data_IF_126226131540
#
_entry.id   IF_126226131540
#
_cell.length_a   1.000
_cell.length_b   1.000
_cell.length_c   1.000
_cell.angle_alpha   90.00
_cell.angle_beta   90.00
_cell.angle_gamma   90.00
#
_symmetry.space_group_name_H-M   'P 1'
#
loop_
_entity.id
_entity.type
_entity.pdbx_description
1 polymer ?
#
# COMPACT_ATOMS: atom_id res chain seq x y z
N UNK A 1 16.40 -0.48 4.51
CA UNK A 1 15.08 -0.95 3.72
C UNK A 1 14.76 -1.47 3.30
N UNK A 2 14.30 -2.87 2.77
CA UNK A 2 14.66 -4.10 1.71
C UNK A 2 13.57 -3.86 0.98
N UNK A 3 13.86 -3.80 -0.78
CA UNK A 3 13.07 -4.30 -1.88
C UNK A 3 12.19 -5.02 -1.84
N UNK A 4 10.71 -4.12 -1.77
CA UNK A 4 9.35 -4.71 -1.64
C UNK A 4 8.92 -5.22 -2.67
N UNK A 5 7.95 -6.27 -3.07
CA UNK A 5 7.41 -6.61 -4.07
C UNK A 5 6.66 -5.27 -5.09
N UNK A 6 6.05 -4.89 -4.25
CA UNK A 6 5.31 -3.31 -4.58
C UNK A 6 6.30 -2.09 -5.40
N UNK A 7 7.51 -2.49 -4.31
CA UNK A 7 8.33 -1.29 -5.01
C UNK A 7 8.61 -1.68 -6.73
N UNK A 8 9.19 -3.29 -6.60
CA UNK A 8 9.29 -3.88 -7.97
C UNK A 8 8.08 -3.66 -9.03
N UNK A 9 6.52 -3.83 -8.29
CA UNK A 9 5.66 -3.56 -9.13
C UNK A 9 5.51 -1.89 -9.78
N UNK A 10 6.20 -0.72 -8.89
CA UNK A 10 6.49 0.49 -9.49
C UNK A 10 7.07 0.65 -10.44
N UNK A 11 8.13 0.22 -10.90
CA UNK A 11 9.51 0.48 -11.84
C UNK A 11 9.32 -0.74 -12.69
N UNK A 12 7.88 -1.62 -12.78
CA UNK A 12 7.87 -2.61 -14.06
C UNK A 12 7.06 -1.37 -15.25
N UNK A 13 6.33 -0.79 -14.23
CA UNK A 13 5.71 0.43 -15.33
C UNK A 13 6.10 1.39 -16.27
N UNK A 14 8.09 1.45 -16.12
CA UNK A 14 8.93 2.06 -16.63
C UNK A 14 9.26 0.98 -17.53
N UNK A 15 9.44 -0.28 -17.07
CA UNK A 15 10.69 -1.12 -18.01
C UNK A 15 9.85 -1.98 -18.74
N UNK A 16 10.04 -1.92 -20.27
CA UNK A 16 9.87 -3.43 -20.79
C UNK A 16 10.19 -4.38 -20.88
N UNK A 17 11.77 -4.48 -20.08
CA UNK A 17 12.27 -5.86 -20.19
C UNK A 17 12.82 -5.90 -18.79
N UNK A 18 13.25 -6.84 -18.58
CA UNK A 18 13.81 -7.18 -17.40
C UNK A 18 15.18 -6.14 -17.00
N UNK A 19 16.48 -6.26 -18.07
CA UNK A 19 17.46 -5.65 -18.29
C UNK A 19 16.96 -4.09 -17.79
N UNK A 20 16.40 -3.39 -18.37
CA UNK A 20 15.63 -1.82 -18.12
C UNK A 20 15.18 -2.02 -16.47
N UNK A 21 14.59 -2.95 -15.45
CA UNK A 21 13.96 -3.10 -14.93
C UNK A 21 15.28 -3.27 -13.66
N UNK A 22 15.92 -3.95 -13.96
CA UNK A 22 17.21 -4.25 -12.91
C UNK A 22 18.41 -2.98 -13.31
N UNK A 23 18.31 -1.99 -14.17
CA UNK A 23 19.17 -1.28 -14.36
C UNK A 23 18.01 -0.21 -13.66
N UNK A 24 16.79 0.35 -13.21
CA UNK A 24 16.14 1.24 -12.76
C UNK A 24 15.99 1.19 -11.14
N UNK A 25 16.16 -0.34 -10.73
CA UNK A 25 16.03 -0.60 -9.68
C UNK A 25 17.53 -0.39 -9.36
N UNK A 26 18.50 -0.54 -9.48
CA UNK A 26 20.26 -0.06 -9.41
C UNK A 26 20.51 1.40 -9.26
N UNK A 27 20.17 2.06 -10.37
CA UNK A 27 20.05 3.27 -10.01
C UNK A 27 19.47 4.63 -8.81
N UNK A 28 18.68 3.48 -8.58
CA UNK A 28 17.73 4.10 -6.72
C UNK A 28 18.63 3.74 -5.54
N UNK A 29 18.90 4.82 -5.53
CA UNK A 29 20.35 4.77 -4.06
C UNK A 29 19.83 4.31 -3.34
N UNK A 30 18.22 3.96 -2.56
CA UNK A 30 18.02 3.29 -1.82
C UNK A 30 18.11 1.76 -1.62
N UNK A 31 18.33 1.38 -2.93
CA UNK A 31 17.97 -0.47 -3.36
C UNK A 31 19.67 -0.78 -4.38
N UNK A 32 20.47 0.75 -4.09
CA UNK A 32 21.64 0.08 -4.37
C UNK A 32 22.56 -1.15 -3.91
N UNK A 33 23.12 -2.36 -4.40
CA UNK A 33 23.40 -3.52 -3.83
C UNK A 33 22.34 -4.44 -3.43
N UNK A 34 20.94 -4.43 -3.87
CA UNK A 34 19.92 -5.69 -3.84
C UNK A 34 20.41 -6.59 -5.16
N UNK A 35 20.72 -7.80 -4.79
CA UNK A 35 20.80 -9.02 -5.99
C UNK A 35 19.75 -8.99 -6.61
N UNK A 36 20.11 -9.86 -8.31
CA UNK A 36 19.05 -9.87 -8.78
C UNK A 36 17.96 -11.20 -8.35
N UNK A 37 18.66 -11.70 -7.74
CA UNK A 37 18.14 -12.97 -6.94
C UNK A 37 16.63 -12.21 -6.31
N UNK A 38 16.99 -11.49 -5.34
CA UNK A 38 15.93 -10.91 -4.35
C UNK A 38 14.64 -9.92 -5.74
N UNK A 39 15.32 -9.79 -6.63
CA UNK A 39 14.34 -8.45 -7.63
C UNK A 39 13.63 -9.69 -8.18
N UNK A 40 14.13 -11.22 -8.63
CA UNK A 40 13.22 -12.01 -9.26
C UNK A 40 12.55 -13.04 -8.25
N UNK A 41 13.16 -12.88 -6.83
CA UNK A 41 11.62 -13.33 -6.23
C UNK A 41 10.91 -12.68 -5.91
N UNK A 42 10.86 -11.38 -5.66
CA UNK A 42 9.46 -10.28 -5.79
C UNK A 42 8.75 -10.01 -7.16
N UNK A 43 9.29 -10.74 -8.66
CA UNK A 43 8.56 -10.92 -8.92
C UNK A 43 7.63 -12.11 -9.12
N UNK A 44 8.55 -13.16 -8.63
CA UNK A 44 7.82 -14.40 -8.61
C UNK A 44 6.58 -14.43 -7.45
N UNK A 45 6.56 -13.13 -6.73
CA UNK A 45 5.37 -12.97 -5.39
C UNK A 45 4.10 -12.04 -6.54
N UNK A 46 4.78 -10.98 -7.19
CA UNK A 46 3.96 -10.07 -8.03
C UNK A 46 2.96 -11.16 -9.10
N UNK A 47 3.59 -12.31 -10.01
CA UNK A 47 3.09 -13.36 -10.89
C UNK A 47 2.19 -14.08 -10.08
N UNK A 48 2.46 -14.84 -8.36
CA UNK A 48 1.69 -15.40 -7.69
C UNK A 48 1.12 -15.03 -7.13
N UNK A 49 0.37 -13.68 -7.25
CA UNK A 49 -0.84 -12.83 -7.24
C UNK A 49 -1.51 -12.17 -8.10
N UNK A 50 -0.81 -12.64 -9.11
CA UNK A 50 -1.96 -12.49 -10.27
C UNK A 50 -1.51 -11.14 -11.07
N UNK A 51 -0.61 -10.20 -10.45
CA UNK A 51 -0.67 -8.64 -10.93
C UNK A 51 0.23 -8.45 -11.83
N UNK A 52 1.43 -9.49 -12.60
CA UNK A 52 2.11 -9.47 -13.56
C UNK A 52 1.66 -10.43 -14.40
N UNK A 53 1.94 -10.38 -15.75
CA UNK A 53 2.02 -11.58 -16.89
C UNK A 53 3.73 -12.34 -16.77
N UNK A 54 3.56 -13.24 -17.30
CA UNK A 54 4.88 -13.71 -18.07
C UNK A 54 5.80 -12.95 -18.41
N UNK A 55 5.50 -11.64 -19.17
CA UNK A 55 6.31 -11.04 -19.66
C UNK A 55 6.46 -9.92 -19.25
N UNK A 56 6.09 -9.67 -17.93
CA UNK A 56 6.84 -8.44 -16.94
C UNK A 56 5.94 -7.44 -17.27
N UNK A 57 4.09 -7.26 -18.11
CA UNK A 57 3.51 -6.52 -18.04
C UNK A 57 2.88 -6.39 -16.64
N UNK A 58 1.84 -5.78 -16.48
CA UNK A 58 0.91 -5.59 -15.74
C UNK A 58 -0.28 -6.25 -16.09
N UNK A 59 -0.67 -6.89 -15.31
CA UNK A 59 -2.03 -7.62 -15.36
C UNK A 59 -3.48 -7.17 -15.32
N UNK A 60 -3.64 -6.35 -16.00
CA UNK A 60 -4.98 -5.05 -16.52
C UNK A 60 -6.25 -5.83 -16.07
N UNK A 61 -6.43 -7.00 -16.41
CA UNK A 61 -7.22 -8.16 -16.39
C UNK A 61 -7.86 -8.47 -14.51
N UNK A 62 -7.00 -7.89 -14.03
CA UNK A 62 -6.94 -8.02 -12.83
C UNK A 62 -7.73 -7.36 -11.67
N UNK A 63 -8.67 -6.95 -11.19
CA UNK A 63 -9.70 -5.77 -10.28
C UNK A 63 -8.64 -5.58 -9.31
N UNK A 64 -7.54 -6.50 -8.39
CA UNK A 64 -6.65 -6.50 -7.05
C UNK A 64 -5.76 -5.26 -7.57
N UNK A 65 -5.14 -5.62 -9.01
CA UNK A 65 -4.06 -4.11 -9.33
C UNK A 65 -4.52 -3.18 -9.26
N UNK A 66 -5.30 -2.51 -10.09
CA UNK A 66 -5.94 -1.31 -9.41
C UNK A 66 -6.43 -0.69 -8.53
N UNK A 67 -6.49 -1.36 -7.68
CA UNK A 67 -7.25 -1.27 -6.21
C UNK A 67 -5.53 -0.69 -5.34
N UNK A 68 -4.63 -1.91 -5.81
CA UNK A 68 -3.33 -2.35 -5.60
C UNK A 68 -2.72 -0.63 -5.93
N UNK A 69 -3.22 -0.43 -7.13
CA UNK A 69 -1.75 0.70 -7.54
C UNK A 69 -2.27 1.94 -6.69
N UNK A 70 -3.96 2.12 -6.64
CA UNK A 70 -4.40 3.48 -6.29
C UNK A 70 -3.93 3.46 -4.29
N UNK A 71 -4.27 2.25 -3.72
CA UNK A 71 -3.74 2.07 -2.44
C UNK A 71 -2.18 3.25 -2.32
N UNK A 72 -1.28 2.54 -3.10
CA UNK A 72 0.16 2.91 -3.23
C UNK A 72 0.20 4.25 -3.63
N UNK A 73 -0.75 4.76 -4.48
CA UNK A 73 -0.34 5.98 -4.72
C UNK A 73 -1.07 7.08 -3.85
N UNK A 74 -2.37 7.00 -3.40
CA UNK A 74 -2.81 6.98 -2.21
C UNK A 74 -2.07 7.43 -0.87
N UNK A 75 -1.34 6.57 -0.75
CA UNK A 75 -0.46 6.43 0.52
C UNK A 75 0.61 7.38 0.12
N UNK A 76 1.56 7.28 -0.75
CA UNK A 76 2.35 7.89 -1.10
C UNK A 76 2.04 9.14 -0.90
N UNK A 77 1.02 9.57 -1.52
CA UNK A 77 0.51 11.31 -1.66
C UNK A 77 0.32 11.69 -0.35
N UNK A 78 -0.38 10.94 1.00
CA UNK A 78 -0.45 11.34 1.94
C UNK A 78 1.17 11.03 2.89
N UNK A 79 2.10 10.61 2.50
CA UNK A 79 3.66 10.51 3.30
C UNK A 79 3.41 9.12 4.35
N UNK A 80 2.58 8.42 3.95
CA UNK A 80 2.81 7.15 4.16
C UNK A 80 3.47 5.90 4.12
N UNK A 81 4.36 5.08 4.83
CA UNK A 81 4.80 3.96 4.24
C UNK A 81 3.95 2.98 3.93
N UNK A 82 3.78 2.83 2.50
CA UNK A 82 2.56 1.80 2.07
C UNK A 82 2.96 0.50 2.55
N UNK A 83 4.73 -0.06 2.74
CA UNK A 83 5.05 -1.15 3.22
C UNK A 83 4.58 -1.73 4.25
N UNK A 84 5.22 -0.63 5.12
CA UNK A 84 4.50 -1.00 6.22
C UNK A 84 2.90 -1.37 6.43
N UNK A 85 2.28 -0.44 5.86
CA UNK A 85 0.49 -1.11 5.60
C UNK A 85 0.35 -2.37 5.17
N UNK A 86 0.95 -3.12 4.23
CA UNK A 86 1.07 -4.05 3.47
C UNK A 86 1.23 -5.18 3.93
N UNK A 87 2.38 -5.09 5.02
CA UNK A 87 2.98 -6.32 5.48
C UNK A 87 2.00 -7.48 6.19
N UNK A 88 2.12 -8.70 5.96
CA UNK A 88 1.07 -9.53 6.22
C UNK A 88 0.41 -9.48 7.73
N UNK A 89 1.24 -8.75 8.56
CA UNK A 89 0.85 -8.97 9.92
C UNK A 89 0.02 -7.70 10.03
N UNK A 90 -0.22 -6.35 9.50
CA UNK A 90 -0.55 -4.91 9.20
C UNK A 90 -2.47 -5.70 8.78
N UNK A 91 -2.25 -6.21 7.72
CA UNK A 91 -3.12 -6.84 6.77
C UNK A 91 -4.28 -7.76 7.75
N UNK A 92 -3.49 -8.87 8.21
CA UNK A 92 -4.09 -9.35 9.42
C UNK A 92 -4.54 -8.51 10.41
N UNK A 93 -4.20 -7.93 11.09
CA UNK A 93 -4.88 -7.45 11.93
C UNK A 93 -6.03 -6.32 11.24
N UNK A 94 -5.63 -5.60 10.46
CA UNK A 94 -6.44 -4.82 9.75
C UNK A 94 -7.91 -5.82 9.06
N UNK A 95 -7.66 -6.94 9.03
CA UNK A 95 -8.93 -7.63 8.24
C UNK A 95 -9.80 -8.25 9.89
N UNK A 96 -8.97 -8.37 10.99
CA UNK A 96 -9.70 -8.85 12.28
C UNK A 96 -10.74 -7.72 13.05
N UNK A 97 -9.88 -6.54 12.69
CA UNK A 97 -10.52 -5.14 12.88
C UNK A 97 -11.80 -5.01 12.59
N UNK A 98 -11.46 -5.05 11.09
CA UNK A 98 -12.89 -5.24 9.99
C UNK A 98 -13.70 -6.37 10.13
N UNK A 99 -13.78 -7.01 10.51
CA UNK A 99 -14.49 -8.12 10.72
C UNK A 99 -15.26 -7.92 12.24
N UNK A 100 -14.90 -7.32 12.47
CA UNK A 100 -15.21 -7.29 14.25
C UNK A 100 -14.60 -5.49 14.88
N UNK A 101 -16.04 -4.86 14.44
CA UNK A 101 -15.17 -3.15 15.06
C UNK A 101 -15.39 -3.08 16.67
N UNK A 102 -15.73 -4.19 16.86
CA UNK A 102 -15.99 -3.65 18.50
C UNK A 102 -14.89 -4.70 19.60
N UNK A 103 -13.79 -5.52 18.24
CA UNK A 103 -13.04 -6.57 19.07
C UNK A 103 -12.01 -5.98 19.84
N UNK A 104 -11.83 -6.44 21.29
CA UNK A 104 -11.12 -6.21 22.24
C UNK A 104 -9.12 -6.06 21.90
N UNK A 105 -8.75 -5.66 22.37
CA UNK A 105 -6.97 -5.72 22.01
C UNK A 105 -7.05 -6.94 22.52
N UNK A 106 -6.97 -7.58 23.39
CA UNK A 106 -6.86 -9.04 24.09
C UNK A 106 -7.13 -10.29 22.93
N UNK A 107 -8.80 -10.09 22.65
CA UNK A 107 -9.19 -10.84 21.38
C UNK A 107 -8.91 -10.75 20.61
N UNK A 108 -8.15 -9.33 19.88
CA UNK A 108 -7.17 -9.52 18.69
C UNK A 108 -6.12 -10.05 18.77
N UNK A 109 -5.18 -10.42 19.97
CA UNK A 109 -3.93 -10.91 20.13
C UNK A 109 -4.51 -12.21 19.40
N UNK A 110 -5.31 -13.28 20.70
CA UNK A 110 -5.44 -14.01 20.35
C UNK A 110 -6.02 -14.81 19.08
N UNK A 111 -7.12 -13.90 18.45
CA UNK A 111 -7.42 -14.10 17.04
C UNK A 111 -6.29 -13.67 15.80
N UNK A 112 -5.66 -13.02 16.40
CA UNK A 112 -3.88 -12.95 15.50
C UNK A 112 -2.98 -13.75 15.38
N UNK A 113 -2.68 -14.65 17.11
CA UNK A 113 -1.64 -15.31 16.94
C UNK A 113 -0.59 -14.43 17.15
N UNK A 114 -0.76 -13.07 17.69
CA UNK A 114 0.10 -12.36 17.78
C UNK A 114 0.36 -12.21 19.22
N UNK A 115 1.75 -11.82 19.65
CA UNK A 115 1.62 -11.19 20.89
C UNK A 115 1.45 -9.98 21.11
N UNK A 116 0.53 -9.58 22.21
CA UNK A 116 -0.10 -7.76 22.45
C UNK A 116 1.04 -6.86 22.50
N UNK A 117 2.64 -6.83 22.50
CA UNK A 117 3.47 -5.78 22.03
C UNK A 117 3.33 -5.61 20.31
N UNK A 118 3.27 -7.00 19.92
CA UNK A 118 3.29 -7.05 18.54
C UNK A 118 1.78 -6.28 17.61
N UNK A 119 0.86 -6.71 18.61
CA UNK A 119 -0.69 -6.03 18.35
C UNK A 119 -0.37 -4.65 18.18
N UNK A 120 -0.34 -4.21 19.34
CA UNK A 120 -0.22 -2.55 19.62
C UNK A 120 1.14 -1.94 18.57
N UNK A 121 2.17 -2.49 18.54
CA UNK A 121 2.97 -1.94 17.12
C UNK A 121 2.23 -1.58 16.24
N UNK A 122 1.54 -3.02 15.41
CA UNK A 122 0.85 -2.54 13.78
C UNK A 122 -0.18 -2.14 14.22
N UNK A 123 -1.34 -2.02 14.96
CA UNK A 123 -2.04 -0.79 15.33
C UNK A 123 -1.52 0.03 15.41
N UNK A 124 -0.69 0.83 15.61
CA UNK A 124 -0.03 2.31 15.43
C UNK A 124 0.57 2.61 14.18
N UNK A 125 1.03 1.54 13.70
CA UNK A 125 1.62 1.88 12.35
C UNK A 125 0.09 1.76 11.16
N UNK A 126 -1.20 1.39 11.79
CA UNK A 126 -2.38 1.37 10.89
C UNK A 126 -3.15 2.49 11.69
N UNK A 127 -2.99 3.79 12.52
CA UNK A 127 -3.19 4.45 12.90
C UNK A 127 -2.82 5.69 12.24
N UNK A 128 -1.16 5.44 12.76
CA UNK A 128 -0.25 6.51 11.45
C UNK A 128 -0.63 6.44 10.23
N UNK A 129 -0.99 5.38 9.62
CA UNK A 129 -1.36 5.36 8.44
C UNK A 129 -3.09 5.96 8.03
N UNK A 130 -3.53 6.05 9.27
CA UNK A 130 -5.23 6.72 8.70
C UNK A 130 -6.14 6.01 8.81
N UNK A 131 -5.63 4.70 8.67
CA UNK A 131 -6.46 3.66 8.47
C UNK A 131 -7.35 3.14 9.80
N UNK A 132 -7.20 3.58 10.29
CA UNK A 132 -8.17 3.29 11.62
C UNK A 132 -8.21 4.56 12.97
N UNK A 133 -8.51 4.32 13.70
CA UNK A 133 -8.86 5.02 15.20
C UNK A 133 -8.73 4.87 15.91
N UNK A 134 -7.86 4.83 17.18
CA UNK A 134 -8.12 4.63 18.62
C UNK A 134 -8.92 5.59 19.49
N UNK A 135 -9.94 5.12 19.69
CA UNK A 135 -11.22 5.92 20.09
C UNK A 135 -10.71 5.89 21.98
N UNK A 136 -10.07 6.59 22.73
CA UNK A 136 -9.54 6.09 24.26
C UNK A 136 -10.90 6.27 25.18
N UNK A 137 -11.70 5.44 25.02
CA UNK A 137 -12.50 5.03 26.13
C UNK A 137 -12.22 3.75 26.77
N UNK A 138 -12.48 3.41 27.89
CA UNK A 138 -12.89 2.01 28.61
C UNK A 138 -13.43 1.06 28.50
N UNK A 139 -13.68 0.42 27.88
CA UNK A 139 -12.67 -0.45 27.34
C UNK A 139 -12.42 0.42 26.09
N UNK A 140 -10.82 0.55 25.14
CA UNK A 140 -10.09 0.80 24.03
C UNK A 140 -11.00 0.48 23.02
N UNK A 141 -11.68 1.30 22.21
CA UNK A 141 -12.37 1.05 20.99
C UNK A 141 -11.56 0.83 19.75
N UNK A 142 -11.58 0.32 19.05
CA UNK A 142 -11.20 0.44 17.38
C UNK A 142 -11.99 0.55 16.30
N UNK A 143 -12.01 2.15 15.85
CA UNK A 143 -12.81 2.05 14.57
C UNK A 143 -12.10 2.23 13.28
N UNK A 144 -12.44 1.43 12.28
CA UNK A 144 -12.13 2.27 11.18
C UNK A 144 -12.22 3.65 10.66
N UNK A 145 -11.21 4.46 9.95
CA UNK A 145 -11.38 4.97 9.32
C UNK A 145 -11.72 5.33 8.26
N UNK A 146 -13.06 5.62 7.60
CA UNK A 146 -13.64 5.66 6.28
C UNK A 146 -13.17 6.70 5.62
N UNK A 147 -12.29 6.65 4.50
CA UNK A 147 -11.79 7.47 3.50
C UNK A 147 -10.83 6.53 2.43
N UNK A 148 -10.64 7.34 1.06
CA UNK A 148 -10.45 6.64 -0.20
C UNK A 148 -8.85 5.21 0.44
N UNK A 149 -8.36 5.68 1.35
CA UNK A 149 -6.98 5.01 1.38
C UNK A 149 -7.55 3.76 1.82
N UNK A 150 -8.74 3.64 3.15
CA UNK A 150 -9.56 2.50 3.37
C UNK A 150 -9.83 1.71 2.53
N UNK A 151 -10.84 2.49 1.25
CA UNK A 151 -11.93 1.77 0.16
C UNK A 151 -10.62 1.13 -0.25
N UNK A 152 -9.79 1.52 -0.79
CA UNK A 152 -8.53 0.96 -2.07
C UNK A 152 -8.30 -0.27 -1.08
N UNK A 153 -8.07 -0.42 0.34
CA UNK A 153 -7.06 -1.11 1.43
C UNK A 153 -8.17 -2.11 1.58
N UNK A 154 -9.15 -2.35 1.89
CA UNK A 154 -10.37 -2.90 2.11
C UNK A 154 -10.64 -3.41 1.30
N UNK A 155 -10.97 -2.92 -0.34
CA UNK A 155 -10.91 -3.68 -1.61
C UNK A 155 -9.67 -4.70 -2.16
N UNK A 156 -8.57 -4.58 -1.81
CA UNK A 156 -7.60 -4.85 -1.66
C UNK A 156 -7.29 -6.65 -0.93
N UNK A 157 -8.03 -6.37 0.26
CA UNK A 157 -8.15 -7.47 0.87
C UNK A 157 -9.01 -8.55 0.26
N UNK A 158 -9.96 -8.16 -0.16
CA UNK A 158 -11.34 -8.86 -1.30
C UNK A 158 -12.14 -8.46 -0.10
N UNK A 159 -12.67 -7.82 1.00
CA UNK A 159 -13.63 -7.96 1.56
C UNK A 159 -14.59 -6.89 0.66
N UNK A 160 -16.09 -7.57 0.62
CA UNK A 160 -17.62 -6.81 -0.05
C UNK A 160 -17.49 -5.74 0.64
N UNK A 161 -17.72 -4.58 0.15
CA UNK A 161 -17.85 -3.31 0.66
C UNK A 161 -19.54 -2.65 1.02
N UNK A 162 -20.15 -3.46 0.22
CA UNK A 162 -21.89 -3.50 0.40
C UNK A 162 -22.26 -3.41 1.95
N UNK A 163 -21.20 -4.83 3.08
CA UNK A 163 -21.51 -5.00 4.05
C UNK A 163 -21.21 -3.29 5.12
N UNK A 164 -20.81 -2.28 4.45
CA UNK A 164 -20.13 -1.53 5.20
C UNK A 164 -21.55 -0.13 4.38
N UNK A 165 -22.15 0.12 3.58
CA UNK A 165 -23.04 0.49 4.01
C UNK A 165 -22.69 2.21 3.16
N UNK A 166 -23.20 3.09 3.46
CA UNK A 166 -23.21 4.92 2.93
C UNK A 166 -21.59 5.31 3.62
N UNK A 167 -20.78 4.14 4.22
CA UNK A 167 -19.95 4.86 4.97
C UNK A 167 -18.79 5.06 4.41
N UNK A 168 -18.04 4.30 3.44
CA UNK A 168 -17.33 5.09 2.80
C UNK A 168 -18.48 5.92 1.12
N UNK A 169 -17.61 7.45 1.44
CA UNK A 169 -17.74 8.26 0.18
C UNK A 169 -17.44 7.27 -0.84
N UNK A 170 -17.69 6.92 -1.94
CA UNK A 170 -17.36 6.09 -3.26
C UNK A 170 -16.32 7.29 -3.72
N UNK A 171 -15.25 7.32 -3.69
CA UNK A 171 -13.97 9.06 -4.37
C UNK A 171 -14.77 8.74 -5.45
N UNK A 172 -15.18 9.43 -6.12
CA UNK A 172 -15.75 10.04 -8.09
C UNK A 172 -14.06 9.30 -8.59
N UNK A 173 -14.58 8.10 -8.79
CA UNK A 173 -13.54 6.81 -9.58
C UNK A 173 -13.85 7.58 -11.16
N UNK A 174 -13.48 8.69 -11.60
CA UNK A 174 -13.27 9.01 -12.52
C UNK A 174 -12.02 7.80 -13.11
N UNK A 175 -12.73 6.58 -13.67
CA UNK A 175 -12.65 4.98 -14.28
C UNK A 175 -10.98 5.55 -13.97
N UNK A 176 -10.46 4.42 -12.33
CA UNK A 176 -9.33 4.16 -12.79
C UNK A 176 -8.59 3.00 -13.63
N UNK A 177 -8.85 3.20 -15.09
CA UNK A 177 -8.04 3.25 -16.04
C UNK A 177 -6.86 3.68 -16.51
N UNK A 178 -7.23 5.09 -16.53
CA UNK A 178 -6.14 5.97 -17.03
C UNK A 178 -4.84 6.10 -17.19
N UNK A 179 -4.19 5.88 -18.03
CA UNK A 179 -2.65 5.85 -18.09
C UNK A 179 -2.33 7.38 -17.24
N UNK A 180 -3.25 8.23 -16.94
CA UNK A 180 -2.49 9.15 -16.25
C UNK A 180 -2.64 9.15 -14.82
N UNK A 181 -3.34 8.03 -14.06
CA UNK A 181 -2.95 7.55 -12.58
C UNK A 181 -1.67 6.74 -12.32
N UNK A 182 -1.30 6.17 -13.56
CA UNK A 182 -0.11 5.86 -13.75
C UNK A 182 1.03 6.28 -14.20
N UNK A 183 0.27 7.09 -14.82
CA UNK A 183 1.98 8.54 -14.64
C UNK A 183 1.95 9.29 -13.62
N UNK A 184 0.88 9.35 -12.96
CA UNK A 184 1.02 10.02 -11.81
C UNK A 184 1.80 9.32 -10.44
N UNK A 185 1.43 8.29 -10.45
CA UNK A 185 2.18 7.34 -9.47
C UNK A 185 3.62 7.35 -9.81
N UNK A 186 3.80 6.97 -10.76
CA UNK A 186 5.41 7.13 -11.67
C UNK A 186 6.06 8.28 -10.59
N UNK A 187 5.36 9.08 -10.87
CA UNK A 187 6.35 10.55 -10.56
C UNK A 187 6.57 10.59 -9.33
N UNK A 188 4.96 10.41 -8.49
CA UNK A 188 5.33 10.17 -7.21
C UNK A 188 6.37 9.65 -6.64
N UNK A 189 6.50 8.06 -7.16
CA UNK A 189 7.53 6.97 -6.73
C UNK A 189 9.06 7.57 -6.96
N UNK A 190 9.11 8.08 -7.84
CA UNK A 190 10.36 8.67 -8.69
C UNK A 190 10.98 9.42 -8.01
N UNK A 191 10.18 10.69 -7.77
CA UNK A 191 10.81 12.16 -6.60
C UNK A 191 10.77 11.39 -5.34
N UNK A 192 9.87 10.44 -5.03
CA UNK A 192 10.25 10.33 -3.62
C UNK A 192 11.84 9.69 -2.86
N UNK A 193 11.65 8.71 -4.21
CA UNK A 193 12.95 7.94 -3.89
C UNK A 193 14.32 8.82 -4.65
N UNK A 194 14.10 9.77 -5.37
CA UNK A 194 15.14 10.55 -5.56
C UNK A 194 15.49 11.87 -4.69
N UNK A 195 14.64 12.24 -3.96
CA UNK A 195 15.08 13.04 -2.75
C UNK A 195 15.44 12.42 -1.54
N UNK A 196 16.85 11.85 -1.49
CA UNK A 196 17.48 11.14 -0.57
C UNK A 196 18.35 11.92 -0.41
N UNK A 197 18.26 13.27 0.97
CA UNK A 197 19.33 13.94 1.38
C UNK A 197 18.61 14.91 1.80
N UNK A 198 17.62 15.20 3.08
CA UNK A 198 17.83 16.78 4.09
C UNK A 198 15.83 17.09 3.63
N UNK A 199 15.23 16.88 2.68
CA UNK A 199 13.96 17.77 2.15
C UNK A 199 13.04 16.21 2.00
N UNK A 200 12.03 16.11 2.58
CA UNK A 200 10.72 15.93 2.81
C UNK A 200 10.62 17.03 1.65
N UNK A 201 9.42 15.98 1.05
CA UNK A 201 8.60 17.23 -0.15
C UNK A 201 7.65 17.47 0.88
N UNK A 202 7.21 19.20 0.68
CA UNK A 202 6.32 19.62 1.32
C UNK A 202 4.85 19.84 0.41
N UNK A 203 3.74 20.11 1.54
CA UNK A 203 2.61 19.95 0.80
C UNK A 203 2.61 20.87 -0.13
N UNK A 204 3.30 22.10 -0.78
CA UNK A 204 3.52 23.02 -1.41
C UNK A 204 4.24 22.42 -2.92
N UNK A 205 5.06 21.33 -2.45
CA UNK A 205 5.79 21.15 -3.52
C UNK A 205 5.09 20.02 -3.96
N UNK A 206 4.25 19.46 -3.34
CA UNK A 206 2.91 18.32 -4.17
C UNK A 206 2.25 19.54 -4.94
N UNK A 207 1.21 20.32 -4.00
CA UNK A 207 0.32 20.81 -4.87
C UNK A 207 1.37 21.92 -6.04
N UNK A 208 2.10 22.01 -6.23
CA UNK A 208 3.04 23.07 -7.71
C UNK A 208 3.07 21.31 -8.79
N UNK A 209 3.10 20.17 -8.57
CA UNK A 209 2.94 19.63 -9.19
C UNK A 209 1.82 18.64 -9.43
N UNK A 210 0.37 18.86 -9.21
CA UNK A 210 -0.51 18.38 -9.02
C UNK A 210 -1.67 19.06 -9.03
N UNK A 211 -1.16 20.62 -8.83
CA UNK A 211 -2.52 21.60 -9.35
C UNK A 211 -2.86 21.86 -10.59
#
# INVERSE_FOLDING_TARGET
MGLSRFDVLLYLEECRNREELLKAIEQNALYKGISERAISERLRELRKDNLITKHLELNEDNPKLWNLLAFLHWSRLRGKDYNALLMGKSTKIFGRILADPRVKLSRLSKRTGLSKPTVSKYLGLLEEGNLIERVKEKPLKLSIRFNDLTFFYVNLLGHDLDSYGKEFIIPEMREIQSKELREKLIELHTYSTTVTEGNTATEEDVEKVFG
#
